data_IF_341778577680
#
_entry.id   IF_341778577680
#
_cell.length_a   1.000
_cell.length_b   1.000
_cell.length_c   1.000
_cell.angle_alpha   90.00
_cell.angle_beta   90.00
_cell.angle_gamma   90.00
#
_symmetry.space_group_name_H-M   'P 1'
#
loop_
_entity.id
_entity.type
_entity.pdbx_description
1 polymer ?
#
# COMPACT_ATOMS: atom_id res chain seq x y z
N UNK A 1 23.44 -1.32 -80.59
CA UNK A 1 22.59 -0.10 -79.44
C UNK A 1 21.04 -0.93 -78.69
N UNK A 2 21.64 -1.40 -77.56
CA UNK A 2 20.41 -1.06 -76.18
C UNK A 2 20.81 -0.75 -74.87
N UNK A 3 20.55 0.16 -74.55
CA UNK A 3 21.00 1.01 -73.26
C UNK A 3 20.13 0.59 -72.23
N UNK A 4 20.87 0.03 -70.89
CA UNK A 4 20.55 -0.46 -69.77
C UNK A 4 21.13 0.68 -69.03
N UNK A 5 19.70 1.48 -68.29
CA UNK A 5 19.63 1.86 -67.72
C UNK A 5 19.54 1.19 -65.93
N UNK A 6 20.56 1.45 -65.31
CA UNK A 6 20.42 1.14 -63.76
C UNK A 6 20.44 2.58 -62.98
N UNK A 7 18.92 2.47 -62.66
CA UNK A 7 18.69 3.10 -61.52
C UNK A 7 19.27 3.07 -59.93
N UNK A 8 19.81 4.07 -59.56
CA UNK A 8 20.33 4.44 -58.14
C UNK A 8 18.87 4.96 -56.99
N UNK A 9 18.63 3.85 -56.74
CA UNK A 9 18.10 4.47 -55.15
C UNK A 9 18.51 4.95 -54.28
N UNK A 10 18.55 6.06 -53.77
CA UNK A 10 18.97 6.90 -52.68
C UNK A 10 17.72 6.38 -51.32
N UNK A 11 18.23 5.50 -50.41
CA UNK A 11 17.53 5.17 -49.46
C UNK A 11 17.67 6.54 -48.60
N UNK A 12 16.70 7.59 -48.64
CA UNK A 12 16.44 8.41 -47.66
C UNK A 12 16.11 7.65 -45.73
N UNK A 13 17.23 7.85 -44.64
CA UNK A 13 16.77 7.40 -43.44
C UNK A 13 16.51 9.00 -42.89
N UNK A 14 15.23 9.05 -42.68
CA UNK A 14 14.72 10.06 -41.50
C UNK A 14 15.06 9.41 -40.32
N UNK A 15 16.17 10.77 -40.05
CA UNK A 15 16.69 10.50 -38.29
C UNK A 15 14.97 10.91 -37.88
N UNK A 16 14.32 10.10 -37.14
CA UNK A 16 13.54 11.04 -36.12
C UNK A 16 14.28 11.44 -34.90
N UNK A 17 13.87 12.51 -34.79
CA UNK A 17 14.36 13.54 -33.61
C UNK A 17 13.75 13.00 -32.30
N UNK A 18 14.35 12.28 -31.82
CA UNK A 18 13.61 12.14 -29.78
C UNK A 18 13.93 13.75 -29.42
N UNK A 19 12.64 13.90 -29.44
CA UNK A 19 12.38 15.25 -28.65
C UNK A 19 13.28 15.07 -27.18
N UNK A 20 13.88 15.46 -26.61
CA UNK A 20 15.14 16.22 -25.69
C UNK A 20 13.86 15.48 -24.53
N UNK A 21 13.72 14.64 -23.93
CA UNK A 21 13.01 14.16 -22.63
C UNK A 21 13.11 15.30 -21.63
N UNK A 22 12.47 16.24 -21.34
CA UNK A 22 11.91 17.38 -20.42
C UNK A 22 13.34 17.03 -19.10
N UNK A 23 14.30 17.35 -18.79
CA UNK A 23 15.09 17.18 -17.31
C UNK A 23 13.79 16.91 -16.27
N UNK A 24 14.34 16.04 -15.19
CA UNK A 24 13.00 15.60 -14.25
C UNK A 24 13.54 16.77 -13.46
N UNK A 25 12.26 17.94 -12.96
CA UNK A 25 12.36 18.90 -12.46
C UNK A 25 11.45 18.06 -11.30
N UNK A 26 12.58 18.61 -9.78
CA UNK A 26 11.94 18.12 -8.62
C UNK A 26 11.80 19.93 -8.08
N UNK A 27 10.65 19.87 -7.60
CA UNK A 27 10.23 21.26 -7.24
C UNK A 27 10.93 21.83 -5.99
N UNK A 28 11.66 22.73 -5.08
CA UNK A 28 12.37 23.23 -4.28
C UNK A 28 10.38 23.28 -3.40
N UNK A 29 11.35 22.77 -2.00
CA UNK A 29 9.94 23.57 -0.84
C UNK A 29 10.04 24.98 -0.84
N UNK A 30 8.68 25.39 -0.99
CA UNK A 30 8.30 26.68 -1.23
C UNK A 30 7.62 26.99 -2.77
N UNK A 31 7.96 26.13 -3.41
CA UNK A 31 7.18 25.69 -4.90
C UNK A 31 5.99 26.08 -4.42
N UNK A 32 4.81 26.90 -5.05
CA UNK A 32 3.14 26.73 -5.46
C UNK A 32 2.92 26.54 -6.86
N UNK A 33 1.90 25.81 -7.00
CA UNK A 33 0.79 25.49 -8.45
C UNK A 33 -0.69 26.18 -7.70
N UNK A 34 -0.96 26.84 -8.78
CA UNK A 34 -2.00 27.64 -8.71
C UNK A 34 -3.31 26.54 -9.83
N UNK A 35 -4.41 26.43 -9.39
CA UNK A 35 -5.66 26.38 -10.69
C UNK A 35 -5.36 27.13 -11.47
N UNK A 36 -6.24 27.41 -12.87
CA UNK A 36 -5.75 28.50 -13.56
C UNK A 36 -7.22 29.49 -13.46
N UNK A 37 -7.97 28.66 -13.18
CA UNK A 37 -9.14 29.78 -12.15
C UNK A 37 -8.39 30.75 -10.62
N UNK A 38 -7.68 30.02 -10.10
CA UNK A 38 -7.35 30.63 -8.99
C UNK A 38 -7.88 30.34 -7.43
N UNK A 39 -8.91 28.86 -8.32
CA UNK A 39 -9.67 28.31 -6.69
C UNK A 39 -8.52 27.51 -5.65
N UNK A 40 -7.78 26.55 -6.36
CA UNK A 40 -6.69 25.90 -5.78
C UNK A 40 -5.76 26.26 -5.96
N UNK A 41 -4.52 26.43 -4.14
CA UNK A 41 -3.33 26.70 -4.87
C UNK A 41 -2.25 25.57 -3.88
N UNK A 42 -1.71 24.62 -4.27
CA UNK A 42 -0.90 23.80 -3.50
C UNK A 42 0.66 24.05 -3.30
N UNK A 43 1.07 24.10 -2.18
CA UNK A 43 2.48 24.41 -1.77
C UNK A 43 3.32 23.06 -0.98
N UNK A 44 4.66 22.86 -1.87
CA UNK A 44 5.56 21.53 -1.28
C UNK A 44 6.01 22.22 -0.22
N UNK A 45 5.79 22.02 0.94
CA UNK A 45 6.02 21.88 2.55
C UNK A 45 7.25 21.70 2.98
N UNK A 46 7.23 20.57 2.40
CA UNK A 46 8.21 19.37 3.46
C UNK A 46 8.78 18.37 2.15
N UNK A 47 9.63 17.59 2.33
CA UNK A 47 9.83 16.77 1.50
C UNK A 47 10.95 15.66 2.04
N UNK A 48 10.69 14.15 2.38
CA UNK A 48 10.99 13.00 2.67
C UNK A 48 11.72 12.09 1.12
N UNK A 49 12.33 11.63 1.55
CA UNK A 49 12.98 11.18 -0.25
C UNK A 49 14.36 9.76 0.51
N UNK A 50 13.74 9.01 -0.14
CA UNK A 50 15.08 7.66 0.12
C UNK A 50 16.29 8.07 -0.44
N UNK A 51 16.19 8.69 -1.96
CA UNK A 51 17.33 8.47 -2.87
C UNK A 51 17.29 10.30 -3.41
N UNK A 52 18.37 10.54 -3.15
CA UNK A 52 18.88 11.89 -3.83
C UNK A 52 18.48 13.06 -3.10
N UNK A 53 18.17 13.01 -1.70
CA UNK A 53 18.08 13.76 -0.80
C UNK A 53 19.29 14.36 -0.74
N UNK A 54 18.83 15.48 0.50
CA UNK A 54 19.85 16.06 1.27
C UNK A 54 19.94 16.01 2.67
N UNK A 55 20.93 16.26 3.43
CA UNK A 55 20.89 16.01 5.39
C UNK A 55 18.99 16.21 5.79
N UNK A 56 18.90 17.25 5.53
CA UNK A 56 17.10 17.43 5.70
C UNK A 56 16.15 16.85 4.88
N UNK A 57 15.88 16.44 3.81
CA UNK A 57 15.03 15.56 3.17
C UNK A 57 15.32 13.97 3.03
N UNK A 58 16.48 13.76 3.58
CA UNK A 58 16.82 11.93 3.27
C UNK A 58 16.05 11.30 4.28
N UNK A 59 15.61 10.38 4.44
CA UNK A 59 14.78 9.11 4.62
C UNK A 59 15.38 7.86 4.63
N UNK A 60 15.60 7.23 4.97
CA UNK A 60 16.35 6.05 4.87
C UNK A 60 15.14 4.85 4.99
N UNK A 61 13.83 5.39 6.04
CA UNK A 61 12.91 4.66 6.28
C UNK A 61 11.89 4.47 5.64
N UNK A 62 11.88 5.40 4.51
CA UNK A 62 10.70 5.37 3.51
C UNK A 62 11.61 4.78 2.37
N UNK A 63 10.78 3.75 1.49
CA UNK A 63 11.15 3.07 0.64
C UNK A 63 9.59 2.40 -0.44
N UNK A 64 9.20 2.84 -1.35
CA UNK A 64 8.48 3.17 -2.46
C UNK A 64 7.13 3.33 -1.60
N UNK A 65 6.69 4.89 -0.76
CA UNK A 65 6.03 5.40 -0.26
C UNK A 65 4.81 5.04 -1.06
N UNK A 66 3.44 4.50 -0.18
CA UNK A 66 2.37 4.21 -1.12
C UNK A 66 1.18 5.33 -0.38
N UNK A 67 1.24 5.40 0.63
CA UNK A 67 -0.05 6.55 1.05
C UNK A 67 0.57 7.03 2.26
N UNK A 68 -0.19 7.99 2.21
CA UNK A 68 0.12 9.38 3.81
C UNK A 68 -1.34 9.53 4.38
N UNK A 69 -1.43 9.51 5.91
CA UNK A 69 -2.50 9.19 5.88
C UNK A 69 -2.26 10.45 7.65
N UNK A 70 -3.17 11.72 7.29
CA UNK A 70 -2.84 12.34 8.64
C UNK A 70 -3.91 12.32 9.48
N UNK A 71 -3.47 12.71 10.83
CA UNK A 71 -4.27 11.91 11.78
C UNK A 71 -5.25 13.43 12.08
N UNK A 72 -6.24 12.60 12.64
CA UNK A 72 -7.66 13.49 12.28
C UNK A 72 -7.70 15.02 13.30
N UNK A 73 -6.84 14.65 14.75
CA UNK A 73 -6.69 16.01 15.31
C UNK A 73 -5.52 16.62 15.16
N UNK A 74 -5.06 16.62 13.49
CA UNK A 74 -3.86 17.29 12.76
C UNK A 74 -2.67 17.69 13.72
N UNK A 75 -1.93 16.57 14.46
CA UNK A 75 -0.89 16.75 15.11
C UNK A 75 0.24 15.87 14.54
N UNK A 76 -0.39 14.75 13.53
CA UNK A 76 0.78 14.23 13.41
C UNK A 76 0.28 13.41 11.79
N UNK A 77 0.95 12.71 11.16
CA UNK A 77 1.09 11.84 9.98
C UNK A 77 1.44 10.95 9.62
N UNK A 78 0.89 9.99 9.25
CA UNK A 78 1.65 8.80 8.90
C UNK A 78 1.95 8.53 7.62
N UNK A 79 3.24 7.58 7.22
CA UNK A 79 3.63 7.31 5.59
C UNK A 79 3.89 5.90 5.95
N UNK A 80 2.91 5.18 5.08
CA UNK A 80 3.67 3.96 4.48
C UNK A 80 4.36 3.18 3.42
N UNK A 81 5.31 2.57 3.85
CA UNK A 81 6.70 2.50 3.32
C UNK A 81 6.87 1.02 2.84
N UNK A 82 6.05 0.90 2.16
CA UNK A 82 5.80 -0.73 1.19
C UNK A 82 6.98 -1.68 1.24
N UNK A 83 8.15 -1.23 0.43
CA UNK A 83 9.21 -1.73 0.26
C UNK A 83 10.52 -1.92 1.87
N UNK A 84 9.50 -0.71 2.58
CA UNK A 84 10.35 -0.40 3.74
C UNK A 84 10.05 -1.60 5.03
N UNK A 85 9.13 -2.23 4.71
CA UNK A 85 7.83 -2.80 5.73
C UNK A 85 7.90 -2.24 7.05
N UNK A 86 7.69 -1.00 6.55
CA UNK A 86 7.77 0.18 8.03
C UNK A 86 6.49 1.01 7.38
N UNK A 87 5.61 1.97 8.25
CA UNK A 87 4.87 2.93 8.92
C UNK A 87 5.57 3.52 9.57
N UNK A 88 5.94 5.12 9.00
CA UNK A 88 6.28 6.22 10.13
C UNK A 88 5.58 7.36 10.15
N UNK A 89 5.81 7.42 11.80
CA UNK A 89 5.25 8.72 11.77
C UNK A 89 5.58 9.84 11.82
N UNK A 90 5.28 11.44 11.35
CA UNK A 90 5.64 12.37 11.31
C UNK A 90 5.37 13.82 12.49
N UNK A 91 5.71 14.55 12.67
CA UNK A 91 5.11 15.67 13.56
C UNK A 91 4.42 16.37 12.31
N UNK A 92 3.04 17.11 12.36
CA UNK A 92 2.53 17.76 11.00
C UNK A 92 2.79 19.52 10.94
N UNK A 93 3.26 19.50 11.99
CA UNK A 93 3.87 21.11 11.83
C UNK A 93 5.33 21.43 11.72
N UNK A 94 6.54 20.63 11.93
CA UNK A 94 7.75 20.70 11.48
C UNK A 94 8.09 19.26 10.87
N UNK A 95 7.66 18.50 10.14
CA UNK A 95 8.06 17.39 9.59
C UNK A 95 8.73 16.38 10.21
N UNK A 96 9.08 16.44 11.58
CA UNK A 96 10.41 15.71 12.12
C UNK A 96 9.25 14.29 11.85
N UNK A 97 10.75 13.64 12.22
CA UNK A 97 10.41 11.91 12.14
C UNK A 97 10.07 11.89 13.94
N UNK A 98 8.73 11.29 14.12
CA UNK A 98 8.57 10.50 15.73
C UNK A 98 8.71 9.13 15.45
N UNK A 99 8.42 8.41 14.71
CA UNK A 99 8.38 6.96 15.46
C UNK A 99 8.74 6.32 14.03
N UNK A 100 9.15 4.93 14.01
CA UNK A 100 9.44 3.95 12.67
C UNK A 100 8.63 2.98 13.54
N UNK A 101 7.37 2.23 12.96
CA UNK A 101 6.78 1.15 12.96
C UNK A 101 6.89 0.17 11.86
N UNK A 102 8.02 -0.96 12.68
CA UNK A 102 8.22 -1.77 11.63
C UNK A 102 7.21 -3.29 12.04
N UNK A 103 7.02 -3.51 10.91
CA UNK A 103 6.09 -4.61 10.62
C UNK A 103 7.04 -6.02 10.15
N UNK A 104 7.28 -6.44 10.61
CA UNK A 104 8.15 -8.01 11.19
C UNK A 104 7.63 -8.70 12.25
N UNK A 105 7.36 -10.01 12.15
CA UNK A 105 7.25 -10.69 12.48
C UNK A 105 7.52 -11.95 13.03
N UNK A 106 7.28 -12.50 13.70
CA UNK A 106 8.20 -14.06 14.19
C UNK A 106 7.20 -15.14 15.06
N UNK A 107 6.58 -16.38 14.45
CA UNK A 107 5.84 -17.28 15.36
C UNK A 107 6.61 -17.18 16.88
N UNK A 108 5.44 -17.51 17.65
CA UNK A 108 6.00 -17.65 18.82
C UNK A 108 6.58 -16.36 19.90
N UNK A 109 6.58 -15.04 19.04
CA UNK A 109 7.05 -14.04 19.34
C UNK A 109 6.20 -13.09 19.92
N UNK A 110 4.74 -13.10 18.51
CA UNK A 110 4.41 -11.81 18.24
C UNK A 110 2.55 -12.64 18.43
N UNK A 111 2.57 -13.87 19.09
CA UNK A 111 1.40 -14.40 18.99
C UNK A 111 0.33 -14.28 19.87
N UNK A 112 0.65 -12.97 20.73
CA UNK A 112 -0.10 -12.34 21.36
C UNK A 112 -1.17 -10.81 20.93
N UNK A 113 -0.40 -10.63 19.08
CA UNK A 113 -1.22 -9.53 19.05
C UNK A 113 -1.96 -10.17 18.21
N UNK A 114 -2.15 -11.18 17.64
CA UNK A 114 -3.00 -12.11 16.78
C UNK A 114 -4.74 -12.39 17.28
N UNK A 115 -4.82 -11.42 16.38
CA UNK A 115 -6.30 -12.21 16.68
C UNK A 115 -6.81 -13.42 16.91
N UNK A 116 -8.26 -14.14 16.92
CA UNK A 116 -8.74 -15.97 17.09
C UNK A 116 -8.53 -15.71 15.82
N UNK A 117 -8.08 -16.64 14.54
CA UNK A 117 -8.79 -17.33 13.24
C UNK A 117 -10.09 -17.22 13.07
N UNK A 118 -10.56 -16.48 11.89
CA UNK A 118 -12.26 -16.50 12.13
C UNK A 118 -12.38 -17.37 11.37
N UNK A 119 -11.44 -18.07 10.67
CA UNK A 119 -12.03 -19.31 9.76
C UNK A 119 -12.27 -18.73 7.97
N UNK A 120 -12.93 -17.10 7.56
CA UNK A 120 -12.94 -16.86 6.75
C UNK A 120 -12.03 -17.25 5.47
N UNK A 121 -10.62 -16.73 5.86
CA UNK A 121 -9.69 -16.98 5.06
C UNK A 121 -9.18 -18.09 4.60
N UNK A 122 -9.11 -19.68 4.36
CA UNK A 122 -8.37 -20.33 3.77
C UNK A 122 -7.28 -20.05 3.56
N UNK A 123 -6.18 -21.00 3.79
CA UNK A 123 -4.95 -21.27 3.20
C UNK A 123 -5.05 -22.31 2.41
N UNK A 124 -4.17 -22.10 0.99
CA UNK A 124 -3.87 -22.49 0.17
C UNK A 124 -3.05 -23.55 -0.61
N UNK A 125 -1.62 -22.61 -0.36
CA UNK A 125 -0.60 -22.74 -0.70
C UNK A 125 0.75 -22.85 0.39
N UNK A 126 0.50 -21.95 1.77
CA UNK A 126 1.08 -22.35 3.06
C UNK A 126 0.67 -22.57 3.97
N UNK A 127 1.43 -23.91 5.01
CA UNK A 127 1.32 -24.13 5.51
C UNK A 127 1.97 -24.28 6.98
N UNK A 128 2.78 -23.33 6.94
CA UNK A 128 4.18 -23.11 8.12
C UNK A 128 4.63 -21.93 7.94
N UNK A 129 4.82 -21.57 9.46
CA UNK A 129 5.51 -20.45 9.43
C UNK A 129 4.99 -18.92 9.45
N UNK A 130 3.66 -18.72 8.75
CA UNK A 130 2.20 -18.04 8.65
C UNK A 130 2.51 -16.86 8.75
N UNK A 131 2.83 -16.95 10.25
CA UNK A 131 3.28 -15.48 11.20
C UNK A 131 4.52 -14.90 11.11
N UNK A 132 5.32 -15.86 10.63
CA UNK A 132 6.90 -15.39 10.39
C UNK A 132 7.45 -14.84 8.90
N UNK A 133 7.15 -13.16 8.69
CA UNK A 133 7.12 -12.39 7.79
C UNK A 133 7.22 -11.24 7.70
N UNK A 134 7.60 -10.53 6.88
CA UNK A 134 7.71 -8.44 6.70
C UNK A 134 6.42 -8.14 5.96
N UNK A 135 5.46 -7.76 6.78
CA UNK A 135 4.02 -6.96 6.13
C UNK A 135 4.26 -5.78 5.03
N UNK A 136 3.96 -5.98 4.10
CA UNK A 136 4.14 -4.56 2.99
C UNK A 136 2.91 -3.65 3.06
N UNK A 137 2.93 -2.41 3.99
CA UNK A 137 1.81 -1.72 3.96
C UNK A 137 1.58 -0.93 2.64
N UNK A 138 0.36 -0.65 2.52
CA UNK A 138 -0.45 -0.35 1.68
C UNK A 138 -0.95 0.96 1.82
N UNK A 139 -2.04 1.09 2.05
CA UNK A 139 -3.17 2.08 2.38
C UNK A 139 -3.27 1.84 4.03
N UNK A 140 -4.07 3.29 4.74
CA UNK A 140 -4.63 2.85 5.99
C UNK A 140 -5.69 3.61 5.65
N UNK A 141 -6.53 4.15 6.92
CA UNK A 141 -7.59 4.04 8.08
C UNK A 141 -7.66 3.99 9.20
N UNK A 142 -8.23 5.58 9.73
CA UNK A 142 -8.48 5.94 11.20
C UNK A 142 -9.83 4.98 11.71
N UNK A 143 -9.74 4.64 12.88
CA UNK A 143 -10.94 4.35 13.43
C UNK A 143 -10.93 5.39 15.12
N UNK A 144 -12.22 4.90 15.68
CA UNK A 144 -12.30 5.22 17.44
C UNK A 144 -11.48 6.90 17.16
N UNK A 145 -12.19 7.90 16.68
CA UNK A 145 -11.61 9.15 16.40
C UNK A 145 -9.92 9.26 16.44
N UNK A 146 -9.21 8.49 15.91
CA UNK A 146 -7.89 8.38 15.35
C UNK A 146 -7.10 7.76 16.64
N UNK A 147 -7.39 6.86 17.35
CA UNK A 147 -6.76 6.23 18.14
C UNK A 147 -6.21 4.79 17.38
N UNK A 148 -7.02 4.47 16.58
CA UNK A 148 -6.47 3.13 15.98
C UNK A 148 -6.09 3.47 14.18
N UNK A 149 -5.08 3.16 14.16
CA UNK A 149 -4.33 3.50 12.76
C UNK A 149 -4.46 2.15 12.21
N UNK A 150 -5.54 1.80 10.65
CA UNK A 150 -5.35 0.21 10.54
C UNK A 150 -4.73 0.32 8.70
N UNK A 151 -3.89 -0.54 8.75
CA UNK A 151 -2.91 -0.74 7.80
C UNK A 151 -2.93 -2.16 7.10
N UNK A 152 -3.56 -2.34 6.15
CA UNK A 152 -3.29 -3.56 5.33
C UNK A 152 -2.23 -3.99 4.95
N UNK A 153 -1.71 -5.32 4.88
CA UNK A 153 -0.30 -5.97 4.17
C UNK A 153 -0.78 -6.16 2.75
N UNK A 154 -0.18 -5.75 1.80
CA UNK A 154 -0.02 -5.79 -0.02
C UNK A 154 0.14 -7.54 -0.16
N UNK A 155 0.91 -7.71 1.02
CA UNK A 155 1.46 -8.95 1.00
C UNK A 155 2.52 -9.46 2.70
N UNK A 156 2.41 -10.68 3.19
CA UNK A 156 3.52 -11.54 3.56
C UNK A 156 4.61 -11.66 2.64
N UNK A 157 5.88 -11.23 3.16
CA UNK A 157 6.87 -11.48 1.93
C UNK A 157 7.54 -13.00 1.54
N UNK A 158 7.02 -13.96 2.01
CA UNK A 158 7.18 -15.36 1.64
C UNK A 158 6.45 -15.54 0.63
N UNK A 159 5.00 -14.83 0.33
CA UNK A 159 3.93 -14.91 -0.60
C UNK A 159 4.45 -14.11 -1.47
N UNK A 160 5.28 -14.52 -2.64
CA UNK A 160 5.47 -13.88 -4.20
C UNK A 160 4.12 -13.39 -4.27
N UNK A 161 3.73 -13.89 -4.64
CA UNK A 161 2.41 -13.39 -5.62
C UNK A 161 0.85 -13.28 -4.81
N UNK A 162 1.36 -12.72 -3.93
CA UNK A 162 0.09 -12.42 -2.86
C UNK A 162 -1.85 -12.98 -2.95
N UNK A 163 -0.99 -14.47 -3.07
CA UNK A 163 -2.50 -15.40 -3.66
C UNK A 163 -2.82 -15.52 -2.59
N UNK A 164 -2.26 -16.06 -1.24
CA UNK A 164 -2.83 -16.64 0.32
C UNK A 164 -3.42 -15.53 1.24
N UNK A 165 -4.17 -15.85 2.21
CA UNK A 165 -4.45 -14.84 2.73
C UNK A 165 -2.92 -14.03 3.27
N UNK A 166 -3.28 -12.69 3.72
CA UNK A 166 -2.38 -11.57 4.10
C UNK A 166 -2.75 -11.56 5.41
N UNK A 167 -2.42 -9.68 6.22
CA UNK A 167 -2.56 -9.70 7.67
C UNK A 167 -3.48 -8.23 7.56
N UNK A 168 -3.87 -7.15 8.48
CA UNK A 168 -3.80 -5.82 8.69
C UNK A 168 -3.52 -5.36 10.03
N UNK A 169 -2.53 -5.15 10.05
CA UNK A 169 -1.88 -4.21 11.64
C UNK A 169 -2.83 -2.99 11.97
N UNK A 170 -3.21 -3.01 13.32
CA UNK A 170 -3.98 -2.12 14.36
C UNK A 170 -2.80 -1.43 14.89
N UNK A 171 -2.38 -0.16 14.44
CA UNK A 171 -1.55 0.50 15.01
C UNK A 171 -2.46 1.43 16.03
N UNK A 172 -1.66 1.72 17.82
CA UNK A 172 -2.06 2.57 18.63
C UNK A 172 -1.43 4.03 18.84
N UNK A 173 -1.95 5.04 18.35
CA UNK A 173 -1.45 6.09 17.54
C UNK A 173 -1.16 7.15 18.96
N UNK A 174 -1.51 6.84 19.81
CA UNK A 174 -1.15 7.15 21.29
C UNK A 174 0.73 7.09 21.25
N UNK A 175 1.02 5.48 21.06
CA UNK A 175 1.82 4.88 21.68
C UNK A 175 2.90 4.58 19.76
N UNK A 176 2.07 4.47 19.07
CA UNK A 176 3.75 4.52 17.80
C UNK A 176 3.34 2.91 17.77
N UNK A 177 2.86 1.99 18.35
CA UNK A 177 2.93 0.54 18.45
C UNK A 177 1.85 -0.12 17.33
N UNK A 178 2.08 -1.55 17.15
CA UNK A 178 1.33 -2.05 16.96
C UNK A 178 0.82 -2.95 17.70
N UNK A 179 -0.99 -2.96 18.16
CA UNK A 179 -1.21 -3.52 19.08
C UNK A 179 -2.24 -4.57 18.54
N UNK A 180 -2.38 -5.06 17.53
CA UNK A 180 -3.07 -5.82 17.29
C UNK A 180 -2.51 -6.16 15.69
N UNK A 181 -3.20 -7.22 15.45
CA UNK A 181 -3.03 -8.00 14.03
C UNK A 181 -4.22 -8.93 13.87
N UNK A 182 -4.82 -8.95 12.05
CA UNK A 182 -6.20 -9.47 12.14
C UNK A 182 -5.61 -10.22 10.99
N UNK A 183 -6.45 -11.02 10.38
CA UNK A 183 -5.99 -12.35 8.83
C UNK A 183 -7.11 -11.16 7.94
N UNK A 184 -6.45 -11.31 6.98
CA UNK A 184 -7.51 -10.57 5.52
C UNK A 184 -7.37 -11.64 4.47
N UNK A 185 -8.06 -11.46 3.69
CA UNK A 185 -7.92 -12.39 2.37
C UNK A 185 -6.85 -12.14 1.67
N UNK A 186 -6.34 -12.42 -0.03
CA UNK A 186 -5.44 -12.12 -0.51
C UNK A 186 -5.34 -11.06 -0.88
N UNK A 187 -4.01 -10.10 -1.30
CA UNK A 187 -4.10 -8.89 -2.13
C UNK A 187 -4.37 -7.56 -1.23
N UNK A 188 -5.06 -7.66 0.33
CA UNK A 188 -5.53 -6.50 0.43
C UNK A 188 -5.30 -5.18 0.49
N UNK A 189 -6.12 -4.22 -0.21
CA UNK A 189 -5.49 -2.86 -0.70
C UNK A 189 -5.78 -2.26 0.43
N UNK A 190 -7.22 -1.93 -0.18
CA UNK A 190 -8.10 -0.51 0.48
C UNK A 190 -8.53 -0.64 1.53
N UNK A 191 -8.55 -0.30 2.39
CA UNK A 191 -9.36 -0.11 3.75
C UNK A 191 -10.39 1.29 3.76
N UNK A 192 -11.51 1.22 4.75
CA UNK A 192 -12.05 2.34 5.40
C UNK A 192 -12.84 1.78 6.03
N UNK A 193 -12.81 2.80 7.45
CA UNK A 193 -13.62 2.47 8.43
C UNK A 193 -15.17 2.79 8.41
N UNK A 194 -16.51 2.77 8.76
CA UNK A 194 -17.69 3.52 8.34
C UNK A 194 -18.00 4.43 9.28
N UNK A 195 -18.91 5.02 8.61
CA UNK A 195 -19.42 6.76 8.98
C UNK A 195 -19.63 5.90 10.94
N UNK A 196 -20.36 5.52 11.04
CA UNK A 196 -20.93 5.27 12.43
C UNK A 196 -19.44 4.60 13.77
N UNK A 197 -18.71 4.25 12.82
CA UNK A 197 -17.21 4.01 13.78
C UNK A 197 -17.69 2.06 13.96
N UNK A 198 -18.43 1.63 13.44
CA UNK A 198 -18.33 -0.19 13.78
C UNK A 198 -17.90 -0.83 13.14
N UNK A 199 -18.05 -0.34 12.06
CA UNK A 199 -17.10 -1.66 10.98
C UNK A 199 -16.07 -0.88 10.08
N UNK A 200 -14.90 -2.04 10.14
CA UNK A 200 -14.08 -1.86 8.79
C UNK A 200 -13.73 -2.65 7.95
N UNK A 201 -14.02 -1.97 6.43
CA UNK A 201 -14.15 -3.19 5.55
C UNK A 201 -12.56 -2.94 4.75
N UNK A 202 -12.29 -3.90 4.02
CA UNK A 202 -11.00 -4.04 3.64
C UNK A 202 -11.14 -5.03 2.37
N UNK A 203 -11.15 -4.14 1.42
CA UNK A 203 -10.54 -5.04 -0.21
C UNK A 203 -9.81 -6.14 -0.47
N UNK A 204 -10.32 -7.47 -0.78
CA UNK A 204 -9.13 -7.94 -1.64
C UNK A 204 -8.65 -8.08 -3.00
N UNK A 205 -7.75 -7.46 -3.37
CA UNK A 205 -7.75 -7.35 -5.07
C UNK A 205 -7.32 -8.60 -5.62
N UNK A 206 -6.82 -9.81 -4.45
CA UNK A 206 -6.78 -11.16 -5.11
C UNK A 206 -7.44 -12.02 -5.76
N UNK A 207 -8.80 -11.78 -4.79
CA UNK A 207 -9.75 -12.86 -5.31
C UNK A 207 -10.93 -12.16 -5.26
N UNK A 208 -11.51 -10.74 -5.60
CA UNK A 208 -12.80 -10.06 -5.87
C UNK A 208 -13.37 -10.32 -4.51
N UNK A 209 -13.12 -10.25 -3.37
CA UNK A 209 -13.78 -10.26 -1.88
C UNK A 209 -13.30 -8.79 -0.99
N UNK A 210 -14.40 -8.60 -0.38
CA UNK A 210 -13.82 -7.55 0.69
C UNK A 210 -14.98 -8.16 1.99
N UNK A 211 -13.67 -8.18 3.17
CA UNK A 211 -14.07 -8.13 4.44
C UNK A 211 -14.51 -7.25 5.29
N UNK A 212 -15.00 -7.62 6.05
CA UNK A 212 -15.74 -6.77 6.82
C UNK A 212 -15.41 -7.37 8.14
N UNK A 213 -15.30 -6.15 9.47
CA UNK A 213 -14.52 -6.27 10.69
C UNK A 213 -15.38 -5.58 11.70
N UNK A 214 -16.11 -6.06 12.62
CA UNK A 214 -17.04 -5.66 13.44
C UNK A 214 -15.79 -4.91 14.62
N UNK A 215 -15.68 -3.81 14.75
CA UNK A 215 -15.13 -2.99 15.43
C UNK A 215 -16.15 -2.02 16.63
N UNK A 216 -17.38 -2.41 17.21
CA UNK A 216 -17.92 -1.43 17.76
C UNK A 216 -17.73 -1.36 19.17
N UNK A 217 -16.72 -2.19 19.52
CA UNK A 217 -16.32 -1.74 20.88
C UNK A 217 -15.09 -1.48 21.00
N UNK A 218 -14.98 -0.01 22.01
CA UNK A 218 -13.71 0.67 22.33
C UNK A 218 -12.12 -0.45 22.51
N UNK A 219 -12.43 -1.63 22.59
CA UNK A 219 -11.40 -2.36 22.91
C UNK A 219 -11.14 -3.16 21.82
N UNK A 220 -9.76 -2.95 21.36
CA UNK A 220 -9.32 -3.80 19.97
C UNK A 220 -9.61 -5.62 20.69
N UNK A 221 -9.42 -5.74 21.56
CA UNK A 221 -9.34 -7.29 21.84
C UNK A 221 -10.59 -8.36 21.50
N UNK A 222 -11.92 -7.12 21.30
CA UNK A 222 -13.33 -7.83 21.46
C UNK A 222 -13.86 -7.86 19.88
N UNK A 223 -12.49 -7.11 19.12
CA UNK A 223 -12.95 -7.04 17.71
C UNK A 223 -13.37 -8.54 16.58
N UNK A 224 -13.89 -8.46 15.82
CA UNK A 224 -13.99 -9.99 14.73
C UNK A 224 -14.53 -9.46 13.69
N UNK A 225 -13.90 -10.28 13.09
CA UNK A 225 -14.75 -10.65 11.40
C UNK A 225 -16.04 -11.10 11.54
N UNK A 226 -16.64 -10.13 10.43
CA UNK A 226 -18.25 -10.34 10.25
C UNK A 226 -18.78 -11.09 8.88
N UNK A 227 -18.43 -10.99 8.20
CA UNK A 227 -18.11 -11.97 6.88
C UNK A 227 -17.35 -11.35 5.55
N UNK A 228 -17.54 -12.38 4.81
CA UNK A 228 -16.61 -11.84 3.16
C UNK A 228 -17.47 -11.58 2.63
N UNK A 229 -17.66 -10.42 1.36
CA UNK A 229 -18.60 -10.42 0.71
C UNK A 229 -17.61 -10.84 -0.73
N UNK A 230 -18.37 -11.23 -1.54
CA UNK A 230 -18.41 -11.63 -3.42
C UNK A 230 -18.62 -10.49 -3.85
N UNK A 231 -17.91 -10.01 -4.89
CA UNK A 231 -18.14 -8.88 -5.26
C UNK A 231 -17.92 -9.85 -6.91
N UNK A 232 -18.72 -10.00 -7.89
CA UNK A 232 -19.59 -10.15 -8.81
C UNK A 232 -19.10 -11.97 -8.70
N UNK A 233 -17.81 -12.20 -8.52
CA UNK A 233 -17.10 -14.00 -8.53
C UNK A 233 -15.97 -13.68 -7.68
N UNK A 234 -15.71 -15.10 -6.90
CA UNK A 234 -14.65 -14.95 -6.27
C UNK A 234 -13.37 -15.54 -7.01
N UNK A 235 -12.41 -14.98 -7.69
CA UNK A 235 -10.80 -15.16 -8.16
C UNK A 235 -10.52 -16.99 -7.64
N UNK A 236 -10.23 -17.69 -8.31
CA UNK A 236 -9.70 -19.20 -7.86
C UNK A 236 -8.16 -18.47 -8.06
N UNK A 237 -7.43 -18.37 -7.10
CA UNK A 237 -5.71 -18.34 -7.35
C UNK A 237 -4.90 -19.53 -7.17
N UNK A 238 -4.12 -19.73 -7.94
CA UNK A 238 -3.25 -21.00 -8.33
C UNK A 238 -1.97 -20.95 -9.03
N UNK A 239 -0.89 -19.50 -8.77
CA UNK A 239 -0.13 -19.35 -9.46
C UNK A 239 1.50 -19.88 -8.70
N UNK A 240 2.63 -20.04 -9.00
CA UNK A 240 3.70 -20.88 -8.81
C UNK A 240 4.24 -20.01 -7.64
N UNK A 241 4.65 -21.01 -6.65
CA UNK A 241 5.36 -20.40 -5.50
C UNK A 241 6.84 -19.47 -5.98
N UNK A 242 7.12 -20.62 -6.83
CA UNK A 242 8.87 -19.72 -7.33
C UNK A 242 8.99 -19.01 -8.17
N UNK A 243 7.99 -18.10 -8.68
CA UNK A 243 8.36 -17.33 -9.78
C UNK A 243 7.30 -16.27 -9.49
N UNK A 244 7.33 -14.84 -9.59
CA UNK A 244 6.46 -14.07 -10.46
C UNK A 244 5.59 -14.20 -11.56
N UNK A 245 4.43 -13.63 -11.14
CA UNK A 245 3.73 -13.45 -12.39
C UNK A 245 3.12 -12.74 -12.61
N UNK A 246 2.65 -12.17 -13.64
CA UNK A 246 2.34 -10.98 -14.32
C UNK A 246 0.46 -11.29 -13.55
N UNK A 247 -0.48 -10.48 -12.26
CA UNK A 247 -0.77 -11.04 -12.10
C UNK A 247 -2.41 -9.28 -12.70
N UNK A 248 -1.82 -8.76 -13.84
CA UNK A 248 -2.99 -7.71 -13.98
C UNK A 248 -3.22 -8.02 -15.49
N UNK A 249 -2.46 -8.92 -15.90
CA UNK A 249 -2.93 -9.67 -16.70
C UNK A 249 -4.58 -10.85 -16.42
N UNK A 250 -5.51 -10.50 -17.08
CA UNK A 250 -6.89 -11.63 -17.01
C UNK A 250 -7.46 -11.20 -15.72
N UNK A 251 -7.30 -10.42 -14.92
CA UNK A 251 -7.61 -10.07 -13.43
C UNK A 251 -8.70 -9.81 -13.15
N UNK A 252 -9.76 -10.05 -14.07
CA UNK A 252 -10.91 -10.11 -13.42
C UNK A 252 -11.76 -9.20 -12.83
N UNK A 253 -11.88 -7.50 -13.49
CA UNK A 253 -11.89 -6.10 -13.57
C UNK A 253 -12.77 -5.68 -12.20
N UNK A 254 -13.32 -6.30 -11.45
CA UNK A 254 -14.27 -5.38 -10.28
C UNK A 254 -13.79 -4.94 -8.63
N UNK A 255 -12.56 -5.05 -8.68
CA UNK A 255 -12.20 -4.68 -7.55
C UNK A 255 -10.48 -4.29 -7.83
N UNK A 256 -9.95 -4.49 -8.78
CA UNK A 256 -8.57 -4.00 -9.01
C UNK A 256 -8.22 -2.61 -9.79
N UNK A 257 -7.63 -1.56 -9.42
CA UNK A 257 -7.71 -0.49 -10.31
C UNK A 257 -8.58 1.01 -9.53
N UNK A 258 -8.94 0.79 -8.50
CA UNK A 258 -9.39 2.25 -7.94
C UNK A 258 -8.38 2.63 -7.18
#
# INVERSE_FOLDING_TARGET
MKRTLSAAFALAISMLSFADVPPVSHPQIGTTAQATDGSLTMKLIAKKQNYGGTSDTRDTDINSPKSINIHPDGSKYYVNSLEGCTTISYDFKTHKKLAVIRHQFKDGRDDALWSKPSGLYPWRHYHQNLNTFAGKPVESTFSHNGRYLWVPYYRRTFDINAQDPSAVAIIDTKTDKIVRLMETGPLPKMVSTSPDGKTVAISHWGNNTVGLIDISSDKPEDWHHKMVLVVDKELELNYPLNRSVDRDNGSGYALRGT
#
